data_IF_084618761960
#
_entry.id   IF_084618761960
#
_cell.length_a   1.000
_cell.length_b   1.000
_cell.length_c   1.000
_cell.angle_alpha   90.00
_cell.angle_beta   90.00
_cell.angle_gamma   90.00
#
_symmetry.space_group_name_H-M   'P 1'
#
loop_
_entity.id
_entity.type
_entity.pdbx_description
1 polymer ?
#
# COMPACT_ATOMS: atom_id res chain seq x y z
N UNK A 1 53.40 -33.22 12.02
CA UNK A 1 53.44 -33.09 13.62
C UNK A 1 52.04 -31.98 13.59
N UNK A 2 51.19 -32.62 14.22
CA UNK A 2 51.12 -33.16 15.12
C UNK A 2 49.62 -32.34 16.42
N UNK A 3 48.92 -33.30 16.73
CA UNK A 3 48.04 -34.53 16.98
C UNK A 3 46.63 -34.23 17.39
N UNK A 4 45.39 -35.01 17.03
CA UNK A 4 44.24 -35.01 17.66
C UNK A 4 44.24 -35.99 18.84
N UNK A 5 43.18 -36.11 19.36
CA UNK A 5 42.58 -36.87 19.51
C UNK A 5 41.21 -37.64 19.15
N UNK A 6 40.44 -38.82 18.53
CA UNK A 6 39.28 -39.25 18.95
C UNK A 6 39.72 -40.53 19.95
N UNK A 7 38.18 -41.55 20.04
CA UNK A 7 36.48 -41.57 19.57
C UNK A 7 35.95 -42.08 20.83
N UNK A 8 34.57 -42.81 20.45
CA UNK A 8 33.78 -44.33 20.95
C UNK A 8 33.61 -43.24 22.53
N UNK A 9 32.59 -44.37 22.95
CA UNK A 9 31.04 -44.65 21.82
C UNK A 9 30.02 -45.72 23.21
N UNK A 10 29.39 -46.25 23.13
CA UNK A 10 28.28 -47.10 23.62
C UNK A 10 27.71 -46.95 24.62
N UNK A 11 25.83 -47.02 24.99
CA UNK A 11 25.01 -48.17 24.67
C UNK A 11 24.57 -47.94 26.47
N UNK A 12 23.29 -48.55 26.35
CA UNK A 12 22.10 -48.68 25.50
C UNK A 12 20.45 -48.57 26.13
N UNK A 13 19.22 -48.81 25.53
CA UNK A 13 18.85 -49.88 25.03
C UNK A 13 17.70 -49.81 26.38
N UNK A 14 16.10 -50.28 26.10
CA UNK A 14 15.11 -50.70 26.63
C UNK A 14 13.93 -49.64 26.85
N UNK A 15 13.14 -49.09 26.21
CA UNK A 15 11.85 -50.73 25.98
C UNK A 15 11.43 -51.49 27.16
N UNK A 16 9.88 -50.97 27.30
CA UNK A 16 8.89 -52.05 27.73
C UNK A 16 7.16 -51.17 27.32
N UNK A 17 6.35 -51.85 27.32
CA UNK A 17 5.69 -51.45 26.95
C UNK A 17 4.10 -52.08 27.72
N UNK A 18 2.59 -51.08 27.89
CA UNK A 18 1.96 -51.43 28.60
C UNK A 18 0.27 -50.77 27.80
N UNK A 19 0.01 -52.35 27.31
CA UNK A 19 -1.08 -52.11 26.94
C UNK A 19 -2.36 -52.92 27.59
N UNK A 20 -3.73 -52.06 27.89
CA UNK A 20 -4.66 -52.76 27.76
C UNK A 20 -6.03 -51.67 28.11
N UNK A 21 -6.79 -51.77 26.74
CA UNK A 21 -8.65 -51.84 26.34
C UNK A 21 -9.27 -51.15 27.34
N UNK A 22 -10.15 -50.92 26.77
CA UNK A 22 -11.66 -49.92 27.06
C UNK A 22 -13.22 -50.76 27.43
N UNK A 23 -13.95 -49.90 28.22
CA UNK A 23 -15.00 -49.85 28.29
C UNK A 23 -15.65 -48.85 29.19
N UNK A 24 -17.51 -48.77 28.47
CA UNK A 24 -17.61 -47.42 29.22
C UNK A 24 -19.23 -46.83 28.16
N UNK A 25 -20.18 -47.42 27.94
CA UNK A 25 -21.61 -46.91 27.48
C UNK A 25 -22.38 -46.42 28.32
N UNK A 26 -23.56 -45.26 28.09
CA UNK A 26 -24.27 -44.94 29.07
C UNK A 26 -25.00 -43.48 28.06
N UNK A 27 -26.00 -43.93 27.32
CA UNK A 27 -27.13 -43.10 27.00
C UNK A 27 -27.89 -41.57 27.81
N UNK A 28 -28.29 -40.60 27.60
CA UNK A 28 -29.73 -40.77 26.41
C UNK A 28 -30.72 -39.50 26.78
N UNK A 29 -30.48 -38.67 25.66
CA UNK A 29 -31.82 -37.97 25.45
C UNK A 29 -32.25 -36.89 24.46
N UNK A 30 -32.71 -36.90 23.71
CA UNK A 30 -34.34 -36.42 23.39
C UNK A 30 -34.72 -35.38 22.41
N UNK A 31 -35.22 -35.50 21.50
CA UNK A 31 -36.13 -33.93 20.73
C UNK A 31 -36.48 -33.79 21.48
N UNK A 32 -37.58 -32.52 21.32
CA UNK A 32 -38.70 -31.84 20.32
C UNK A 32 -37.63 -30.52 19.37
N UNK A 33 -37.98 -30.64 18.26
CA UNK A 33 -38.72 -30.48 17.39
C UNK A 33 -39.94 -29.04 17.81
N UNK A 34 -39.78 -28.22 16.98
CA UNK A 34 -40.86 -27.01 16.99
C UNK A 34 -41.17 -26.54 15.95
N UNK A 35 -42.09 -26.50 14.85
CA UNK A 35 -42.19 -25.96 13.57
C UNK A 35 -43.61 -25.16 13.65
N UNK A 36 -43.26 -24.14 12.33
CA UNK A 36 -44.56 -23.28 12.23
C UNK A 36 -44.43 -21.75 12.39
N UNK A 37 -44.81 -21.07 11.52
CA UNK A 37 -45.18 -21.19 10.29
C UNK A 37 -44.21 -19.83 9.21
N UNK A 38 -44.22 -19.82 7.94
CA UNK A 38 -44.38 -18.91 7.12
C UNK A 38 -45.58 -18.00 6.86
N UNK A 39 -45.60 -16.40 7.70
CA UNK A 39 -46.45 -15.86 7.19
C UNK A 39 -46.25 -15.03 5.35
N UNK A 40 -46.98 -14.83 4.57
CA UNK A 40 -47.14 -14.20 3.56
C UNK A 40 -47.72 -13.22 3.56
N UNK A 41 -46.77 -11.85 3.20
CA UNK A 41 -47.03 -10.52 3.46
C UNK A 41 -47.57 -10.07 1.70
N UNK A 42 -47.92 -10.39 0.85
CA UNK A 42 -48.37 -9.61 -0.61
C UNK A 42 -48.94 -8.25 0.11
N UNK A 43 -48.44 -7.10 -0.15
CA UNK A 43 -49.17 -5.97 -0.06
C UNK A 43 -48.31 -4.90 -1.34
N UNK A 44 -48.83 -5.00 -2.64
CA UNK A 44 -49.41 -3.82 -3.76
C UNK A 44 -48.08 -3.01 -3.49
N UNK A 45 -46.98 -3.17 -4.91
CA UNK A 45 -46.66 -1.56 -5.59
C UNK A 45 -47.90 -0.40 -5.58
N UNK A 46 -47.92 0.15 -4.70
CA UNK A 46 -48.79 1.87 -5.85
C UNK A 46 -47.31 2.27 -6.41
N UNK A 47 -47.82 2.26 -7.96
CA UNK A 47 -47.54 3.00 -9.18
C UNK A 47 -48.30 4.35 -8.97
N UNK A 48 -47.11 5.11 -8.69
CA UNK A 48 -47.31 6.53 -9.07
C UNK A 48 -47.47 6.97 -10.12
N UNK A 49 -48.66 7.35 -10.67
CA UNK A 49 -48.41 8.20 -12.40
C UNK A 49 -48.04 9.09 -12.28
N UNK A 50 -46.83 9.46 -12.94
CA UNK A 50 -46.65 10.91 -13.17
C UNK A 50 -45.96 11.05 -15.08
N UNK A 51 -47.22 11.91 -15.48
CA UNK A 51 -48.08 11.62 -17.11
C UNK A 51 -46.89 12.45 -18.09
N UNK A 52 -46.65 12.16 -19.11
CA UNK A 52 -46.17 13.15 -19.80
C UNK A 52 -46.42 12.03 -21.05
N UNK A 53 -46.80 13.16 -22.43
CA UNK A 53 -47.67 12.82 -23.27
C UNK A 53 -47.02 11.90 -24.40
N UNK A 54 -47.91 11.01 -25.05
CA UNK A 54 -47.50 10.63 -26.60
C UNK A 54 -47.39 11.11 -27.48
N UNK A 55 -46.87 12.04 -28.55
CA UNK A 55 -46.88 11.93 -30.12
C UNK A 55 -46.47 11.16 -30.81
N UNK A 56 -47.02 10.76 -31.82
CA UNK A 56 -46.49 10.13 -33.64
C UNK A 56 -45.18 9.66 -33.94
N UNK A 57 -45.23 8.32 -34.18
CA UNK A 57 -44.33 7.82 -35.29
C UNK A 57 -44.89 7.87 -36.63
N UNK A 58 -44.66 8.00 -37.62
CA UNK A 58 -45.11 8.14 -39.24
C UNK A 58 -44.22 6.71 -39.47
N UNK A 59 -45.10 5.64 -39.94
CA UNK A 59 -45.09 4.30 -40.54
C UNK A 59 -44.69 4.69 -42.48
N UNK A 60 -43.52 4.26 -42.52
CA UNK A 60 -43.05 4.22 -44.07
C UNK A 60 -41.50 3.85 -44.05
N UNK A 61 -41.54 3.16 -45.11
CA UNK A 61 -40.45 2.74 -45.47
C UNK A 61 -39.35 3.20 -46.86
N UNK A 62 -38.33 3.53 -46.21
CA UNK A 62 -37.03 3.69 -46.90
C UNK A 62 -35.61 3.60 -46.37
N UNK A 63 -34.83 2.82 -47.04
CA UNK A 63 -33.24 2.80 -47.10
C UNK A 63 -32.31 2.90 -46.24
N UNK A 64 -31.29 1.90 -45.83
CA UNK A 64 -30.33 1.76 -44.88
C UNK A 64 -29.42 3.01 -44.48
N UNK A 65 -29.54 4.29 -45.35
CA UNK A 65 -28.58 5.27 -45.40
C UNK A 65 -28.61 6.15 -44.65
N UNK A 66 -29.93 7.25 -44.16
CA UNK A 66 -30.26 8.19 -43.37
C UNK A 66 -29.80 7.86 -42.14
N UNK A 67 -30.05 6.69 -41.37
CA UNK A 67 -30.11 6.64 -39.89
C UNK A 67 -28.44 6.83 -39.50
N UNK A 68 -27.77 6.79 -40.26
CA UNK A 68 -26.19 7.19 -39.75
C UNK A 68 -25.67 8.96 -39.58
N UNK A 69 -26.35 9.64 -40.30
CA UNK A 69 -26.37 10.96 -40.36
C UNK A 69 -27.22 11.56 -39.18
N UNK A 70 -28.22 10.76 -38.63
CA UNK A 70 -29.09 11.70 -37.88
C UNK A 70 -28.17 11.26 -35.99
N UNK A 71 -27.64 9.84 -36.14
CA UNK A 71 -27.07 9.53 -35.32
C UNK A 71 -25.62 10.01 -34.50
N UNK A 72 -24.75 10.23 -35.67
CA UNK A 72 -23.42 10.87 -35.33
C UNK A 72 -24.10 12.53 -34.68
N UNK A 73 -24.93 13.27 -35.36
CA UNK A 73 -25.58 14.91 -34.82
C UNK A 73 -25.93 14.41 -33.75
N UNK A 74 -27.00 13.90 -33.49
CA UNK A 74 -27.40 13.85 -31.84
C UNK A 74 -26.33 12.90 -30.59
N UNK A 75 -25.15 12.68 -30.86
CA UNK A 75 -23.80 12.39 -30.13
C UNK A 75 -22.74 13.28 -29.83
N UNK A 76 -22.75 13.99 -30.46
CA UNK A 76 -22.08 15.19 -30.61
C UNK A 76 -22.47 16.43 -29.97
N UNK A 77 -24.20 16.55 -29.55
CA UNK A 77 -24.46 17.80 -28.65
C UNK A 77 -24.91 16.95 -27.00
N UNK A 78 -24.72 16.08 -26.79
CA UNK A 78 -24.48 15.17 -25.23
C UNK A 78 -23.58 15.21 -24.95
N UNK A 79 -22.31 15.23 -25.60
CA UNK A 79 -20.90 15.12 -24.81
C UNK A 79 -20.56 16.85 -24.33
N UNK A 80 -21.31 17.52 -24.71
CA UNK A 80 -20.62 19.80 -24.27
C UNK A 80 -20.93 19.24 -22.86
N UNK A 81 -22.43 19.19 -22.52
CA UNK A 81 -23.64 19.10 -22.07
C UNK A 81 -23.05 18.63 -20.52
N UNK A 82 -22.42 17.63 -21.04
CA UNK A 82 -22.03 16.60 -19.65
C UNK A 82 -21.22 16.84 -19.18
N UNK A 83 -20.04 17.17 -20.10
CA UNK A 83 -18.54 18.40 -19.44
C UNK A 83 -18.64 19.44 -18.51
N UNK A 84 -19.66 20.29 -19.09
CA UNK A 84 -19.84 21.26 -18.30
C UNK A 84 -20.27 21.21 -16.76
N UNK A 85 -21.16 20.16 -16.55
CA UNK A 85 -21.97 19.71 -15.83
C UNK A 85 -20.64 19.14 -14.03
N UNK A 86 -19.82 18.14 -15.14
CA UNK A 86 -19.01 17.73 -14.22
C UNK A 86 -17.94 18.68 -14.22
N UNK A 87 -17.85 19.70 -15.12
CA UNK A 87 -16.70 20.50 -14.43
C UNK A 87 -17.33 21.67 -13.65
N UNK A 88 -18.50 22.08 -13.56
CA UNK A 88 -19.23 22.79 -12.38
C UNK A 88 -19.27 21.91 -11.35
N UNK A 89 -19.20 20.97 -10.83
CA UNK A 89 -19.45 20.20 -9.66
C UNK A 89 -18.04 19.91 -9.21
N UNK A 90 -17.00 19.77 -9.16
CA UNK A 90 -15.58 20.08 -9.03
C UNK A 90 -14.81 21.60 -8.95
N UNK A 91 -15.76 22.77 -8.81
CA UNK A 91 -15.37 23.54 -8.51
C UNK A 91 -15.17 24.29 -7.12
N UNK A 92 -15.25 23.13 -6.40
CA UNK A 92 -14.94 23.98 -4.75
C UNK A 92 -14.20 22.75 -4.07
N UNK A 93 -12.97 22.96 -4.95
CA UNK A 93 -11.64 22.22 -4.10
C UNK A 93 -11.59 23.45 -3.11
N UNK A 94 -11.56 22.91 -1.65
CA UNK A 94 -10.80 23.72 -0.52
C UNK A 94 -9.57 24.44 -0.89
N UNK A 95 -9.22 25.31 -1.15
CA UNK A 95 -8.04 25.93 -1.41
C UNK A 95 -7.22 25.89 0.17
N UNK A 96 -6.79 25.65 0.14
CA UNK A 96 -5.45 25.55 1.37
C UNK A 96 -5.10 26.91 1.05
N UNK A 97 -4.98 27.53 1.94
CA UNK A 97 -4.70 29.35 2.51
C UNK A 97 -3.48 29.02 2.27
N UNK A 98 -2.65 29.71 1.09
CA UNK A 98 -1.19 30.09 0.46
C UNK A 98 -0.45 29.09 1.05
N UNK A 99 0.06 28.05 0.05
CA UNK A 99 0.58 27.20 0.03
C UNK A 99 2.18 28.02 -1.01
N UNK A 100 2.85 28.73 0.12
CA UNK A 100 4.01 29.34 -0.45
C UNK A 100 5.69 28.76 -0.67
N UNK A 101 5.33 27.57 -0.84
CA UNK A 101 6.34 26.40 -0.64
C UNK A 101 6.42 26.97 -2.36
N UNK A 102 7.92 26.76 -2.86
CA UNK A 102 7.90 26.20 -4.34
C UNK A 102 7.33 24.93 -4.66
N UNK A 103 6.82 25.07 -5.99
CA UNK A 103 6.85 24.14 -6.71
C UNK A 103 7.95 23.06 -7.31
N UNK A 104 7.31 22.12 -7.29
CA UNK A 104 8.01 20.76 -7.83
C UNK A 104 9.20 21.09 -8.94
N UNK A 105 10.60 20.90 -9.45
CA UNK A 105 10.91 21.74 -10.56
C UNK A 105 10.60 20.80 -11.90
N UNK A 106 10.40 21.89 -12.69
CA UNK A 106 9.72 21.07 -14.64
C UNK A 106 11.15 19.60 -14.72
N UNK A 107 10.32 18.82 -14.97
CA UNK A 107 10.89 17.83 -15.22
C UNK A 107 11.98 17.33 -14.51
N UNK A 108 11.46 17.65 -13.02
CA UNK A 108 12.67 16.73 -12.16
C UNK A 108 12.82 15.27 -11.76
N UNK A 109 13.98 14.55 -12.14
CA UNK A 109 14.41 13.47 -12.08
C UNK A 109 15.48 13.23 -11.30
N UNK A 110 16.04 11.39 -10.87
CA UNK A 110 17.33 11.31 -9.85
C UNK A 110 18.35 12.27 -10.32
N UNK A 111 18.78 12.75 -11.32
CA UNK A 111 19.89 13.94 -11.17
C UNK A 111 19.41 14.82 -10.49
N UNK A 112 18.55 15.07 -10.24
CA UNK A 112 17.98 16.35 -8.91
C UNK A 112 18.10 16.20 -7.57
N UNK A 113 18.69 14.87 -7.34
CA UNK A 113 18.35 14.72 -5.81
C UNK A 113 19.95 15.30 -5.31
N UNK A 114 19.77 15.52 -3.99
CA UNK A 114 20.76 16.14 -3.54
C UNK A 114 21.89 15.34 -2.70
N UNK A 115 23.23 15.59 -2.38
CA UNK A 115 23.82 14.20 -2.15
C UNK A 115 23.71 13.71 -1.02
N UNK A 116 23.33 12.82 -0.89
CA UNK A 116 22.92 11.76 0.90
C UNK A 116 24.12 10.90 1.45
N UNK A 117 25.66 11.39 1.07
CA UNK A 117 26.49 10.78 1.67
C UNK A 117 25.64 10.98 3.10
N UNK A 118 26.41 9.94 3.77
CA UNK A 118 26.59 9.80 5.30
C UNK A 118 25.33 9.86 5.39
N UNK A 119 24.21 9.73 5.14
CA UNK A 119 22.64 9.44 5.73
C UNK A 119 22.57 7.62 5.48
N UNK A 120 22.06 6.72 6.71
CA UNK A 120 21.51 5.88 6.21
C UNK A 120 19.90 5.36 6.29
N UNK A 121 20.01 4.73 5.09
CA UNK A 121 18.14 4.58 4.80
C UNK A 121 18.25 2.85 4.83
N UNK A 122 16.73 3.06 4.97
CA UNK A 122 15.83 1.51 5.35
C UNK A 122 14.74 1.83 3.98
N UNK A 123 14.77 1.18 3.04
CA UNK A 123 13.84 0.45 2.19
C UNK A 123 13.44 -0.67 2.28
N UNK A 124 11.89 -0.54 2.45
CA UNK A 124 11.38 -2.30 2.40
C UNK A 124 11.11 -2.42 1.13
N UNK A 125 11.01 -3.80 1.32
CA UNK A 125 10.85 -4.50 -0.44
C UNK A 125 11.54 -3.90 -1.54
N UNK A 126 12.75 -3.53 -0.92
CA UNK A 126 13.83 -2.97 -1.96
C UNK A 126 14.92 -3.91 -3.28
N UNK A 127 14.13 -5.54 -3.03
CA UNK A 127 14.35 -6.49 -4.25
C UNK A 127 14.37 -6.27 -6.03
N UNK A 128 13.33 -5.33 -5.98
CA UNK A 128 12.81 -5.49 -7.39
C UNK A 128 11.52 -4.01 -7.31
N UNK A 129 11.42 -3.63 -8.44
CA UNK A 129 11.01 -2.58 -8.98
C UNK A 129 10.73 -1.19 -8.45
N UNK A 130 9.98 -0.28 -7.79
CA UNK A 130 10.13 0.83 -7.31
C UNK A 130 11.25 0.71 -6.13
N UNK A 131 11.44 -0.14 -5.45
CA UNK A 131 12.32 -0.14 -4.04
C UNK A 131 13.42 -0.54 -4.52
N UNK A 132 13.93 -1.15 -5.32
CA UNK A 132 15.10 -1.36 -6.06
C UNK A 132 15.87 0.25 -6.55
N UNK A 133 15.18 0.57 -7.75
CA UNK A 133 15.16 1.87 -8.30
C UNK A 133 15.36 2.99 -6.74
N UNK A 134 14.61 3.30 -6.29
CA UNK A 134 14.81 4.14 -4.63
C UNK A 134 16.07 3.63 -4.16
N UNK A 135 16.44 2.27 -3.85
CA UNK A 135 18.12 1.90 -3.63
C UNK A 135 18.70 2.42 -4.17
N UNK A 136 18.96 2.24 -5.35
CA UNK A 136 19.69 2.35 -6.71
C UNK A 136 19.98 3.54 -6.62
N UNK A 137 19.43 4.90 -6.83
CA UNK A 137 18.93 6.40 -6.91
C UNK A 137 19.70 6.84 -5.59
N UNK A 138 19.27 6.19 -4.31
CA UNK A 138 19.75 6.83 -3.05
C UNK A 138 21.38 6.96 -2.92
N UNK A 139 21.63 5.24 -3.25
CA UNK A 139 23.08 5.04 -2.83
C UNK A 139 24.01 5.40 -4.10
N UNK A 140 23.44 5.61 -4.85
CA UNK A 140 23.91 6.11 -6.50
C UNK A 140 24.78 8.14 -5.86
N UNK A 141 23.59 8.25 -5.25
CA UNK A 141 24.03 9.63 -4.00
C UNK A 141 24.46 10.02 -3.35
N UNK A 142 25.33 8.85 -2.85
CA UNK A 142 25.91 8.66 -1.53
C UNK A 142 25.18 8.17 -0.17
N UNK A 143 24.28 7.74 -0.17
CA UNK A 143 23.61 7.32 0.76
C UNK A 143 23.74 5.30 1.27
N UNK A 144 23.62 5.36 2.31
CA UNK A 144 23.67 3.73 2.86
C UNK A 144 22.93 3.16 3.31
N UNK A 145 22.24 2.19 2.25
CA UNK A 145 21.41 1.72 1.83
C UNK A 145 20.78 0.57 2.71
N UNK A 146 19.65 0.28 3.60
CA UNK A 146 19.37 -1.20 3.89
C UNK A 146 18.56 -1.76 2.92
N UNK A 147 18.78 -2.82 1.97
CA UNK A 147 17.67 -3.34 1.38
C UNK A 147 16.96 -4.58 2.35
N UNK A 148 15.87 -3.71 3.04
CA UNK A 148 14.99 -4.58 3.86
C UNK A 148 13.91 -5.48 3.21
N UNK A 149 14.15 -6.54 3.21
CA UNK A 149 13.55 -7.80 1.63
C UNK A 149 13.47 -8.91 3.26
N UNK A 150 11.95 -9.62 2.17
CA UNK A 150 11.37 -10.75 3.66
C UNK A 150 11.90 -12.03 2.74
N UNK A 151 13.10 -12.25 1.40
CA UNK A 151 13.45 -13.34 0.80
C UNK A 151 15.00 -13.29 0.62
N UNK A 152 15.88 -13.99 1.85
CA UNK A 152 17.06 -13.48 1.28
C UNK A 152 17.85 -13.77 0.05
N UNK A 153 17.56 -15.05 -0.68
CA UNK A 153 17.65 -15.53 -1.99
C UNK A 153 17.53 -13.90 -2.99
N UNK A 154 16.52 -13.69 -3.02
CA UNK A 154 16.17 -11.95 -4.06
C UNK A 154 16.81 -10.77 -3.14
N UNK A 155 16.70 -11.15 -2.06
CA UNK A 155 17.63 -9.59 -1.65
C UNK A 155 18.99 -9.51 -1.70
N UNK A 156 20.11 -10.61 -1.77
CA UNK A 156 21.05 -10.41 -2.00
C UNK A 156 21.54 -10.92 -3.15
N UNK A 157 20.41 -11.57 -4.29
CA UNK A 157 20.69 -11.01 -5.81
C UNK A 157 20.18 -9.35 -5.94
N UNK A 158 19.38 -8.70 -5.38
CA UNK A 158 19.19 -7.19 -5.57
C UNK A 158 20.81 -6.63 -4.91
N UNK A 159 21.38 -7.20 -3.66
CA UNK A 159 22.41 -6.30 -3.07
C UNK A 159 23.26 -6.43 -4.44
N UNK A 160 24.00 -7.65 -4.53
CA UNK A 160 24.33 -7.99 -5.86
C UNK A 160 24.35 -6.91 -6.76
N UNK A 161 23.65 -6.46 -7.34
CA UNK A 161 22.93 -5.86 -8.43
C UNK A 161 23.19 -4.61 -8.43
N UNK A 162 23.20 -4.27 -7.18
CA UNK A 162 23.12 -2.51 -6.61
C UNK A 162 24.61 -2.57 -6.55
N UNK A 163 25.69 -3.10 -6.07
CA UNK A 163 26.82 -3.12 -5.71
C UNK A 163 27.61 -2.83 -7.18
N UNK A 164 26.77 -4.09 -8.73
CA UNK A 164 27.50 -3.86 -9.49
C UNK A 164 27.28 -2.75 -10.22
N UNK A 165 26.14 -1.96 -10.18
CA UNK A 165 25.62 -1.01 -10.65
C UNK A 165 26.40 0.34 -9.92
N UNK A 166 26.43 0.06 -8.94
CA UNK A 166 27.54 1.09 -8.55
C UNK A 166 28.63 1.35 -8.39
N UNK A 167 29.66 0.40 -9.03
CA UNK A 167 31.21 0.22 -9.07
C UNK A 167 31.79 1.37 -10.01
N UNK A 168 31.00 1.77 -11.05
CA UNK A 168 31.64 3.16 -11.75
C UNK A 168 31.01 3.99 -11.06
N UNK A 169 30.28 4.49 -10.08
CA UNK A 169 30.11 5.77 -9.10
C UNK A 169 31.07 6.01 -8.44
N UNK A 170 31.56 6.99 -8.37
CA UNK A 170 33.14 7.08 -7.53
C UNK A 170 32.33 7.60 -5.95
N UNK A 171 31.21 8.23 -5.90
CA UNK A 171 30.56 8.89 -4.65
C UNK A 171 29.52 7.67 -4.02
N UNK A 172 29.30 6.83 -4.88
CA UNK A 172 28.30 5.68 -4.15
C UNK A 172 28.50 5.43 -2.71
N UNK A 173 27.43 5.27 -2.01
CA UNK A 173 27.13 4.61 -0.72
C UNK A 173 27.27 3.41 -0.91
N UNK A 174 27.06 2.72 0.61
CA UNK A 174 26.92 1.39 0.50
C UNK A 174 25.10 0.45 0.09
N UNK A 175 25.27 -0.62 -0.06
CA UNK A 175 24.14 -1.56 0.15
C UNK A 175 24.57 -2.66 0.62
N UNK A 176 23.34 -2.67 2.01
CA UNK A 176 23.46 -4.29 2.61
C UNK A 176 21.85 -4.76 2.62
N UNK A 177 21.90 -6.29 2.37
CA UNK A 177 20.47 -6.80 2.51
C UNK A 177 20.48 -7.35 4.53
N UNK A 178 19.53 -6.91 4.31
CA UNK A 178 18.89 -7.46 5.98
C UNK A 178 17.28 -8.14 5.51
N UNK A 179 17.12 -8.93 6.67
CA UNK A 179 15.72 -9.90 6.48
C UNK A 179 14.86 -9.23 6.71
N UNK A 180 13.38 -8.67 6.35
CA UNK A 180 12.69 -8.16 6.90
C UNK A 180 11.30 -9.12 6.28
N UNK A 181 9.98 -9.45 6.50
CA UNK A 181 8.43 -9.51 6.44
C UNK A 181 8.31 -8.58 6.84
N UNK A 182 7.99 -7.76 6.18
CA UNK A 182 6.38 -6.73 6.90
C UNK A 182 5.63 -7.06 7.19
N UNK A 183 5.07 -8.72 6.72
CA UNK A 183 3.71 -9.22 7.23
C UNK A 183 3.75 -9.96 8.31
N UNK A 184 4.73 -9.88 9.20
CA UNK A 184 5.05 -10.61 10.14
C UNK A 184 5.62 -9.83 11.82
N UNK A 185 4.75 -9.57 12.60
CA UNK A 185 5.11 -8.80 13.51
C UNK A 185 6.42 -8.91 14.24
N UNK A 186 6.91 -10.80 14.28
CA UNK A 186 8.08 -11.01 14.87
C UNK A 186 9.16 -10.99 14.07
N UNK A 187 9.47 -10.65 12.88
CA UNK A 187 9.84 -10.20 11.82
C UNK A 187 10.31 -8.75 12.04
N UNK A 188 9.24 -7.94 12.50
CA UNK A 188 9.62 -6.27 12.30
C UNK A 188 10.41 -5.92 13.61
N UNK A 189 9.87 -6.67 14.63
CA UNK A 189 10.68 -6.78 16.01
C UNK A 189 11.95 -6.71 16.09
N UNK A 190 12.23 -8.32 15.70
CA UNK A 190 13.90 -8.53 15.37
C UNK A 190 14.61 -7.81 14.31
N UNK A 191 13.83 -7.45 12.87
CA UNK A 191 14.67 -6.37 12.46
C UNK A 191 14.94 -5.02 12.62
N UNK A 192 14.33 -4.75 13.71
CA UNK A 192 14.38 -3.55 14.43
C UNK A 192 15.41 -3.25 15.41
N UNK A 193 15.24 -4.62 16.26
CA UNK A 193 16.45 -5.27 17.12
C UNK A 193 17.90 -5.04 16.47
N UNK A 194 18.19 -5.62 15.66
CA UNK A 194 19.19 -6.06 15.14
C UNK A 194 19.77 -4.64 13.98
N UNK A 195 19.13 -3.72 13.27
CA UNK A 195 19.14 -2.49 12.88
C UNK A 195 19.80 -1.45 13.85
N UNK A 196 19.00 -1.48 15.31
CA UNK A 196 19.84 -0.58 16.56
C UNK A 196 20.86 -1.19 16.77
N UNK A 197 21.00 -2.64 17.00
CA UNK A 197 22.36 -2.91 17.66
C UNK A 197 23.45 -2.54 16.42
N UNK A 198 23.34 -2.18 14.97
CA UNK A 198 24.27 -2.35 14.32
C UNK A 198 24.26 -1.14 13.54
N UNK A 199 23.43 -0.08 13.56
CA UNK A 199 23.54 1.04 13.29
C UNK A 199 23.08 2.03 14.58
N UNK A 200 23.74 3.16 14.30
CA UNK A 200 23.85 4.56 15.22
C UNK A 200 22.81 5.54 15.10
N UNK A 201 22.49 5.51 13.69
CA UNK A 201 21.19 6.53 12.82
C UNK A 201 20.25 5.84 11.73
N UNK A 202 19.43 6.63 11.76
CA UNK A 202 18.02 6.60 10.20
C UNK A 202 17.70 7.72 10.38
N UNK A 203 18.43 8.19 9.11
CA UNK A 203 18.01 9.37 8.38
C UNK A 203 16.44 9.14 7.13
N UNK A 204 16.20 8.19 6.78
CA UNK A 204 15.25 7.99 5.98
C UNK A 204 14.28 6.84 6.18
N UNK A 205 13.31 6.54 6.51
CA UNK A 205 12.86 5.19 6.26
C UNK A 205 11.46 5.30 4.88
N UNK A 206 11.68 4.03 4.61
CA UNK A 206 10.99 4.41 2.95
C UNK A 206 9.86 3.11 2.85
N UNK A 207 9.11 3.06 3.42
CA UNK A 207 7.63 2.17 4.07
C UNK A 207 7.04 2.20 2.27
N UNK A 208 8.01 1.13 1.65
CA UNK A 208 7.69 1.10 0.19
C UNK A 208 7.18 -0.42 0.10
N UNK A 209 7.09 -1.41 0.72
CA UNK A 209 7.13 -2.53 0.85
C UNK A 209 5.43 -2.92 0.62
N UNK A 210 4.61 -3.82 -0.23
CA UNK A 210 3.44 -4.05 -0.13
C UNK A 210 2.86 -5.24 -0.92
N UNK A 211 1.46 -5.44 -1.12
CA UNK A 211 0.51 -6.28 -1.76
C UNK A 211 -0.20 -6.04 -2.41
N UNK A 212 -1.16 -6.47 -3.77
CA UNK A 212 -2.10 -5.45 -4.31
C UNK A 212 -2.79 -6.54 -4.60
N UNK A 213 -4.19 -6.33 -4.27
CA UNK A 213 -5.63 -6.85 -4.44
C UNK A 213 -5.36 -8.61 -4.72
N UNK A 214 -4.72 -8.71 -3.39
CA UNK A 214 -4.75 -10.75 -3.12
C UNK A 214 -6.17 -11.33 -2.45
N UNK A 215 -5.91 -12.41 -2.71
CA UNK A 215 -7.19 -13.26 -2.28
C UNK A 215 -6.83 -12.92 -0.86
N UNK A 216 -7.89 -13.31 -0.12
CA UNK A 216 -8.28 -13.31 1.68
C UNK A 216 -7.16 -14.69 1.59
N UNK A 217 -5.95 -13.70 2.77
CA UNK A 217 -5.53 -14.83 3.88
C UNK A 217 -5.07 -13.94 5.18
N UNK A 218 -4.50 -14.82 6.11
CA UNK A 218 -3.87 -14.50 7.28
C UNK A 218 -2.65 -14.53 7.23
N UNK A 219 -2.01 -13.96 8.09
CA UNK A 219 -0.59 -13.31 8.24
C UNK A 219 -0.03 -14.29 9.39
N UNK A 220 0.97 -14.81 9.88
CA UNK A 220 1.37 -15.66 11.21
C UNK A 220 0.59 -14.54 12.26
N UNK A 221 0.47 -13.34 12.22
CA UNK A 221 -0.40 -12.93 13.44
C UNK A 221 -1.35 -12.84 13.54
N UNK A 222 -2.14 -13.62 12.45
CA UNK A 222 -3.33 -13.55 12.30
C UNK A 222 -4.15 -12.44 11.53
N UNK A 223 -3.71 -11.76 11.32
CA UNK A 223 -4.47 -10.29 10.35
C UNK A 223 -4.02 -10.44 8.77
N UNK A 224 -5.08 -9.81 8.52
CA UNK A 224 -5.54 -9.74 7.17
C UNK A 224 -4.60 -9.24 6.21
N UNK A 225 -3.92 -9.85 5.08
CA UNK A 225 -2.62 -9.93 4.45
C UNK A 225 -2.32 -8.47 4.19
N UNK A 226 -3.61 -7.59 3.65
CA UNK A 226 -3.23 -6.61 2.67
C UNK A 226 -3.22 -5.42 3.88
N UNK A 227 -3.81 -5.53 4.58
CA UNK A 227 -3.79 -4.66 5.78
C UNK A 227 -2.60 -4.84 6.71
N UNK A 228 -2.03 -5.60 7.09
CA UNK A 228 -0.68 -6.12 7.69
C UNK A 228 0.28 -6.01 7.12
N UNK A 229 0.36 -6.45 5.69
CA UNK A 229 1.61 -5.97 5.02
C UNK A 229 1.62 -4.16 4.78
N UNK A 230 0.90 -3.88 4.13
CA UNK A 230 0.83 -2.26 4.03
C UNK A 230 0.51 -1.59 4.29
N UNK A 231 0.60 -1.56 5.90
CA UNK A 231 -0.05 -0.78 6.73
C UNK A 231 0.62 -0.96 8.31
N UNK A 232 0.01 -2.63 9.07
CA UNK A 232 0.02 -2.66 10.19
C UNK A 232 1.81 -3.15 10.73
N UNK A 233 2.47 -3.71 10.24
CA UNK A 233 4.22 -3.98 9.69
C UNK A 233 4.77 -2.72 9.62
N UNK A 234 4.57 -1.91 8.92
CA UNK A 234 5.00 -0.17 8.98
C UNK A 234 4.29 0.73 9.60
N UNK A 235 3.85 0.32 10.41
CA UNK A 235 3.54 1.30 11.93
C UNK A 235 4.32 1.21 12.35
N UNK A 236 4.13 -0.53 12.89
CA UNK A 236 5.26 -1.25 13.85
C UNK A 236 6.77 -0.97 14.04
N UNK A 237 7.23 -1.23 12.89
CA UNK A 237 8.43 -0.57 12.23
C UNK A 237 8.52 1.00 12.61
N UNK A 238 8.17 1.64 11.79
CA UNK A 238 8.09 2.83 12.22
C UNK A 238 8.28 3.47 13.58
N UNK A 239 7.14 3.01 14.47
CA UNK A 239 7.36 3.14 16.01
C UNK A 239 8.39 2.76 16.50
N UNK A 240 9.06 1.02 16.57
CA UNK A 240 10.29 1.08 16.62
C UNK A 240 11.66 1.59 16.70
N UNK A 241 11.81 2.38 15.77
CA UNK A 241 12.57 3.02 14.47
C UNK A 241 12.58 4.75 14.87
N UNK A 242 11.50 5.12 15.34
CA UNK A 242 11.46 6.39 15.67
C UNK A 242 12.15 6.80 16.45
N UNK A 243 12.87 6.31 18.01
CA UNK A 243 13.71 6.71 18.76
C UNK A 243 14.80 6.82 18.03
N UNK A 244 15.63 6.69 16.81
CA UNK A 244 16.54 6.48 15.85
C UNK A 244 16.19 7.78 15.12
N UNK A 245 15.42 7.69 14.39
CA UNK A 245 15.13 8.56 13.54
C UNK A 245 14.57 10.15 13.59
N UNK A 246 14.37 10.50 15.35
CA UNK A 246 14.37 11.44 16.01
C UNK A 246 15.49 11.82 16.92
N UNK A 247 16.48 10.75 17.25
CA UNK A 247 17.86 11.09 17.59
C UNK A 247 19.02 11.57 15.84
N UNK A 248 18.39 11.17 14.74
CA UNK A 248 18.97 11.19 13.37
C UNK A 248 18.59 12.77 12.58
N UNK A 249 17.96 13.59 13.26
CA UNK A 249 17.33 14.46 12.62
C UNK A 249 18.14 15.67 12.13
N UNK A 250 18.27 16.03 10.89
CA UNK A 250 16.96 16.00 9.78
C UNK A 250 16.10 14.23 9.32
N UNK A 251 15.46 14.26 9.42
CA UNK A 251 14.77 12.67 9.08
C UNK A 251 14.02 12.96 8.73
N UNK A 252 13.31 11.14 7.99
CA UNK A 252 12.10 11.26 7.31
C UNK A 252 11.10 10.19 6.92
N UNK A 253 10.55 10.31 7.32
CA UNK A 253 9.28 8.60 7.05
C UNK A 253 8.84 9.00 5.64
N UNK A 254 9.12 8.43 4.65
CA UNK A 254 8.34 8.26 3.49
C UNK A 254 7.36 6.77 3.36
N UNK A 255 5.76 7.17 3.27
CA UNK A 255 4.99 6.18 2.97
C UNK A 255 4.31 6.12 1.65
N UNK A 256 4.87 4.78 1.04
CA UNK A 256 4.27 4.64 -0.13
C UNK A 256 2.91 4.25 -0.56
N UNK A 257 1.60 4.91 -1.03
CA UNK A 257 0.16 4.85 -0.62
C UNK A 257 0.34 5.04 -2.73
N UNK A 258 -1.24 4.93 -2.94
CA UNK A 258 -1.22 4.80 -4.21
C UNK A 258 -2.44 5.19 -4.89
N UNK A 259 -3.05 5.77 -5.80
CA UNK A 259 -4.11 6.23 -6.60
C UNK A 259 -5.28 5.30 -6.08
N UNK A 260 -4.93 3.38 -5.58
CA UNK A 260 -6.41 3.10 -5.29
C UNK A 260 -6.76 4.16 -4.43
N UNK A 261 -6.52 4.48 -3.38
CA UNK A 261 -6.94 5.72 -2.10
C UNK A 261 -8.22 5.95 -2.54
N UNK A 262 -8.19 6.60 -3.74
CA UNK A 262 -9.08 7.71 -4.19
C UNK A 262 -10.63 6.86 -4.14
N UNK A 263 -10.40 5.17 -4.29
CA UNK A 263 -11.52 4.70 -3.94
C UNK A 263 -12.00 3.86 -2.49
N UNK A 264 -11.21 4.18 -1.76
CA UNK A 264 -11.53 3.63 -0.04
C UNK A 264 -13.02 3.72 0.47
N UNK A 265 -13.71 3.81 1.07
CA UNK A 265 -14.77 3.81 1.92
C UNK A 265 -14.49 4.35 3.15
N UNK A 266 -14.58 5.21 3.35
CA UNK A 266 -14.31 5.98 4.98
C UNK A 266 -15.22 5.32 5.92
N UNK A 267 -16.02 4.56 5.77
CA UNK A 267 -17.27 4.03 6.91
C UNK A 267 -16.84 3.08 7.85
N UNK A 268 -15.25 2.30 7.13
CA UNK A 268 -15.07 1.13 8.22
C UNK A 268 -13.93 2.21 9.51
N UNK A 269 -13.61 3.00 9.26
CA UNK A 269 -12.64 3.89 10.01
C UNK A 269 -13.33 4.79 10.88
N UNK A 270 -14.41 5.16 11.01
CA UNK A 270 -15.31 6.43 11.79
C UNK A 270 -16.65 5.46 12.35
N UNK A 271 -17.19 3.82 11.68
CA UNK A 271 -18.29 3.35 12.54
C UNK A 271 -17.89 2.57 13.52
N UNK A 272 -16.73 2.03 14.08
CA UNK A 272 -16.68 0.81 14.74
C UNK A 272 -15.37 0.20 14.69
N UNK A 273 -14.82 -1.01 14.91
CA UNK A 273 -13.90 -1.76 15.50
C UNK A 273 -13.75 -3.00 13.96
N UNK A 274 -14.06 -2.28 12.49
CA UNK A 274 -13.70 -2.94 11.36
C UNK A 274 -12.73 -2.68 10.66
N UNK A 275 -11.74 -2.00 10.43
CA UNK A 275 -10.75 -1.57 9.90
C UNK A 275 -9.87 -2.70 9.06
N UNK A 276 -9.87 -3.47 9.79
CA UNK A 276 -9.69 -4.48 9.36
C UNK A 276 -10.35 -5.67 9.08
N UNK A 277 -10.35 -6.28 8.11
CA UNK A 277 -11.46 -7.59 7.72
C UNK A 277 -10.68 -8.59 8.52
N UNK A 278 -12.00 -9.64 8.91
CA UNK A 278 -11.71 -10.75 10.04
C UNK A 278 -12.09 -12.14 9.48
N UNK A 279 -12.94 -12.23 8.50
CA UNK A 279 -13.18 -13.54 7.63
C UNK A 279 -13.24 -12.89 6.30
N UNK A 280 -13.53 -14.39 5.64
CA UNK A 280 -13.17 -13.86 3.75
C UNK A 280 -14.69 -13.63 3.11
N UNK A 281 -15.88 -13.26 4.06
CA UNK A 281 -17.18 -12.74 3.68
C UNK A 281 -17.44 -11.39 3.22
N UNK A 282 -17.79 -11.51 1.86
CA UNK A 282 -17.72 -10.53 0.81
C UNK A 282 -16.28 -9.18 1.24
N UNK A 283 -15.12 -10.15 0.97
CA UNK A 283 -14.10 -9.67 1.00
C UNK A 283 -13.77 -9.04 -0.48
N UNK A 284 -13.56 -8.09 -0.88
CA UNK A 284 -12.86 -7.35 -2.36
C UNK A 284 -11.83 -7.30 -1.99
N UNK A 285 -10.89 -7.81 -2.75
CA UNK A 285 -9.18 -7.81 -3.15
C UNK A 285 -8.94 -6.14 -3.01
N UNK A 286 -9.75 -5.95 -4.23
CA UNK A 286 -9.26 -4.49 -4.48
C UNK A 286 -9.73 -3.21 -3.35
N UNK A 287 -11.08 -3.40 -2.68
CA UNK A 287 -11.62 -2.77 -1.81
C UNK A 287 -10.46 -2.60 -0.75
N UNK A 288 -9.93 -3.82 0.37
CA UNK A 288 -9.33 -3.76 1.07
C UNK A 288 -7.84 -3.89 0.62
N UNK A 289 -7.10 -3.41 -0.49
CA UNK A 289 -6.20 -3.01 -1.32
C UNK A 289 -6.38 -0.91 -1.12
N UNK A 290 -7.32 -0.68 -1.85
CA UNK A 290 -7.92 0.75 -1.45
C UNK A 290 -7.65 1.30 -0.45
N UNK A 291 -8.33 0.45 0.93
CA UNK A 291 -8.19 0.85 2.33
C UNK A 291 -7.23 1.08 3.01
N UNK A 292 -5.94 -0.44 2.70
CA UNK A 292 -4.95 0.04 2.92
C UNK A 292 -4.08 1.14 2.94
N UNK A 293 -4.30 1.34 1.59
CA UNK A 293 -3.24 2.47 0.83
C UNK A 293 -3.72 3.86 1.37
N UNK A 294 -5.30 3.92 1.59
CA UNK A 294 -5.59 5.03 2.74
C UNK A 294 -5.35 5.08 4.24
N UNK A 295 -5.09 3.31 4.73
CA UNK A 295 -4.55 3.62 5.90
C UNK A 295 -3.03 4.43 6.02
N UNK A 296 -2.49 4.27 4.36
CA UNK A 296 -0.39 5.07 4.35
C UNK A 296 -0.94 6.91 4.59
N UNK A 297 -1.68 6.75 4.05
CA UNK A 297 -2.17 8.49 4.21
C UNK A 297 -2.43 8.77 5.87
N UNK A 298 -3.41 8.38 5.98
CA UNK A 298 -4.29 8.49 7.36
C UNK A 298 -2.87 8.38 8.25
N UNK A 299 -2.19 7.39 8.47
CA UNK A 299 -0.85 7.32 9.05
C UNK A 299 0.09 8.79 9.22
N UNK A 300 0.57 8.68 7.90
CA UNK A 300 1.24 10.36 7.65
C UNK A 300 0.47 11.49 8.11
N UNK A 301 -0.51 11.68 8.33
CA UNK A 301 -1.17 12.73 8.43
C UNK A 301 -1.61 12.76 10.38
N UNK A 302 -1.89 11.53 10.93
CA UNK A 302 -1.42 11.38 11.87
C UNK A 302 -0.16 11.82 12.92
N UNK A 303 0.78 11.09 12.16
CA UNK A 303 2.37 11.34 12.75
C UNK A 303 2.62 12.60 12.86
N UNK A 304 1.85 13.53 11.68
CA UNK A 304 2.21 14.76 11.71
C UNK A 304 1.69 15.02 12.58
N UNK A 305 0.47 15.53 12.76
CA UNK A 305 -0.15 15.50 14.31
C UNK A 305 0.46 15.32 15.26
N UNK A 306 1.12 14.20 15.43
CA UNK A 306 1.51 14.13 16.28
C UNK A 306 2.83 14.65 16.91
N UNK A 307 3.52 14.90 15.59
CA UNK A 307 4.98 15.24 16.05
C UNK A 307 4.51 16.63 16.55
N UNK A 308 4.25 17.62 15.57
CA UNK A 308 3.30 19.04 15.89
C UNK A 308 3.03 19.21 17.43
N UNK A 309 1.64 18.30 18.17
CA UNK A 309 1.16 18.57 19.27
C UNK A 309 2.35 18.34 20.24
N UNK A 310 2.94 17.27 19.99
CA UNK A 310 4.69 17.27 21.12
C UNK A 310 6.02 18.17 20.83
N UNK A 311 5.67 18.82 20.03
CA UNK A 311 6.70 19.71 19.47
C UNK A 311 8.31 19.25 19.03
N UNK A 312 7.88 17.87 18.79
CA UNK A 312 8.98 16.88 17.95
C UNK A 312 9.34 17.83 16.53
N UNK A 313 10.82 18.93 16.63
CA UNK A 313 11.55 19.29 15.13
C UNK A 313 12.19 18.24 14.59
N UNK A 314 12.79 18.59 13.36
CA UNK A 314 13.38 17.92 12.58
C UNK A 314 13.06 16.43 12.03
N UNK A 315 11.90 15.61 12.16
CA UNK A 315 11.70 15.01 11.77
C UNK A 315 10.23 14.86 11.04
N UNK A 316 10.09 14.01 9.87
CA UNK A 316 9.73 15.20 8.64
C UNK A 316 8.56 13.71 8.40
N UNK A 317 7.30 13.82 8.48
CA UNK A 317 6.37 12.50 7.36
C UNK A 317 5.32 12.95 6.34
N UNK A 318 5.86 12.06 5.14
CA UNK A 318 5.16 12.17 4.31
C UNK A 318 5.15 10.94 3.01
N UNK A 319 3.93 11.33 2.29
CA UNK A 319 3.57 10.00 1.24
C UNK A 319 4.03 10.48 0.11
N UNK A 320 3.73 9.18 -0.74
CA UNK A 320 4.48 9.63 -2.09
C UNK A 320 3.63 8.03 -2.77
N UNK A 321 2.94 8.20 -3.96
CA UNK A 321 2.43 7.38 -4.83
C UNK A 321 3.26 7.24 -6.71
N UNK A 322 3.23 6.11 -6.87
CA UNK A 322 4.13 5.98 -8.04
C UNK A 322 3.31 6.03 -9.08
N UNK A 323 2.00 6.53 -9.29
CA UNK A 323 1.18 6.50 -10.41
C UNK A 323 1.02 5.22 -10.52
N UNK A 324 0.47 4.52 -12.05
CA UNK A 324 0.57 3.23 -12.39
C UNK A 324 1.66 2.44 -13.36
N UNK A 325 2.53 2.06 -11.94
CA UNK A 325 3.41 1.36 -12.68
C UNK A 325 3.54 -0.08 -12.68
N UNK A 326 4.20 -0.45 -13.87
CA UNK A 326 4.37 -2.09 -13.96
C UNK A 326 5.30 -2.66 -13.21
N UNK A 327 4.53 -2.66 -11.73
CA UNK A 327 5.72 -3.71 -10.60
C UNK A 327 5.17 -5.00 -10.90
N UNK A 328 6.20 -5.67 -10.69
CA UNK A 328 6.16 -7.25 -10.34
C UNK A 328 5.08 -7.31 -9.06
N UNK A 329 3.83 -6.85 -8.78
CA UNK A 329 2.96 -7.02 -7.87
C UNK A 329 1.88 -7.65 -8.84
N UNK A 330 1.80 -7.07 -9.79
CA UNK A 330 0.41 -8.34 -10.95
C UNK A 330 1.45 -9.50 -10.98
N UNK A 331 1.36 -10.46 -10.06
CA UNK A 331 1.13 -11.64 -10.62
C UNK A 331 0.79 -12.43 -11.79
N UNK A 332 1.20 -13.45 -12.60
CA UNK A 332 0.24 -14.17 -13.27
C UNK A 332 -1.01 -13.96 -12.87
N UNK A 333 -2.05 -14.14 -13.33
CA UNK A 333 -3.38 -14.82 -13.14
C UNK A 333 -3.35 -16.08 -12.76
N UNK A 334 -4.00 -16.52 -11.82
CA UNK A 334 -4.54 -17.71 -11.21
C UNK A 334 -4.96 -18.66 -12.64
N UNK A 335 -4.54 -19.74 -12.61
CA UNK A 335 -5.57 -20.53 -12.98
C UNK A 335 -6.87 -20.56 -13.53
N UNK A 336 -7.58 -19.78 -12.75
CA UNK A 336 -9.01 -19.90 -12.25
C UNK A 336 -9.73 -18.79 -12.58
N UNK A 337 -7.99 -18.05 -13.32
CA UNK A 337 -8.36 -16.61 -13.92
C UNK A 337 -9.24 -16.86 -15.44
N UNK A 338 -10.64 -16.42 -15.73
CA UNK A 338 -10.97 -16.56 -16.84
C UNK A 338 -10.39 -15.98 -18.53
N UNK A 339 -10.58 -16.65 -19.60
CA UNK A 339 -10.10 -16.21 -20.79
C UNK A 339 -9.71 -14.58 -20.83
N UNK A 340 -10.55 -14.20 -20.81
CA UNK A 340 -10.57 -12.73 -20.73
C UNK A 340 -9.23 -11.62 -20.05
N UNK A 341 -9.16 -12.25 -18.27
CA UNK A 341 -8.33 -11.88 -17.46
C UNK A 341 -7.11 -11.99 -18.03
N UNK A 342 -6.51 -13.30 -18.85
CA UNK A 342 -5.60 -13.81 -19.42
C UNK A 342 -5.24 -12.93 -20.24
N UNK A 343 -6.19 -12.10 -21.15
CA UNK A 343 -5.91 -11.21 -22.15
C UNK A 343 -5.81 -9.91 -22.19
N UNK A 344 -6.39 -9.36 -20.96
CA UNK A 344 -6.55 -8.37 -20.58
C UNK A 344 -4.82 -7.82 -19.86
N UNK A 345 -4.29 -9.48 -19.37
CA UNK A 345 -3.60 -9.24 -18.62
C UNK A 345 -2.11 -9.05 -20.06
N UNK A 346 -2.74 -10.00 -21.06
CA UNK A 346 -1.47 -9.99 -22.22
C UNK A 346 -1.79 -8.43 -22.72
N UNK A 347 -2.38 -8.05 -22.89
CA UNK A 347 -3.34 -6.37 -23.31
C UNK A 347 -2.39 -5.35 -22.53
N UNK A 348 -2.65 -5.38 -21.31
CA UNK A 348 -2.34 -4.60 -20.15
C UNK A 348 -0.56 -4.28 -20.44
N UNK A 349 -0.31 -5.39 -20.83
CA UNK A 349 1.69 -5.74 -20.75
C UNK A 349 2.00 -4.90 -22.24
N UNK A 350 0.79 -4.59 -22.81
CA UNK A 350 1.30 -4.05 -24.40
C UNK A 350 1.05 -2.76 -24.73
N UNK A 351 0.48 -2.16 -23.69
CA UNK A 351 -0.13 -0.90 -23.70
C UNK A 351 1.04 0.30 -22.86
N UNK A 352 1.35 1.11 -23.67
CA UNK A 352 2.07 2.38 -22.95
C UNK A 352 1.81 3.50 -22.24
N UNK A 353 0.78 2.66 -21.21
CA UNK A 353 -0.12 3.46 -19.81
C UNK A 353 0.90 3.04 -18.80
N UNK A 354 2.27 1.96 -18.94
CA UNK A 354 2.99 1.63 -17.85
C UNK A 354 3.90 2.31 -17.54
N UNK A 355 3.87 3.01 -16.40
CA UNK A 355 5.54 3.37 -15.81
C UNK A 355 6.15 2.42 -15.87
N UNK A 356 7.71 2.96 -16.06
CA UNK A 356 8.86 1.67 -15.39
C UNK A 356 8.92 2.02 -14.59
N UNK A 357 9.93 1.09 -13.01
CA UNK A 357 10.19 1.04 -12.04
C UNK A 357 10.84 2.60 -11.92
N UNK A 358 11.90 2.94 -12.62
CA UNK A 358 12.73 3.94 -12.37
C UNK A 358 11.87 5.47 -12.50
N UNK A 359 11.25 5.65 -13.61
CA UNK A 359 10.35 6.93 -13.37
C UNK A 359 9.25 6.87 -12.13
N UNK A 360 8.60 5.45 -11.93
CA UNK A 360 7.86 5.05 -10.65
C UNK A 360 8.83 5.66 -9.27
N UNK A 361 10.05 5.19 -9.45
CA UNK A 361 10.32 5.66 -7.83
C UNK A 361 10.58 7.56 -8.06
N UNK A 362 10.14 8.55 -8.81
CA UNK A 362 10.86 9.71 -8.76
C UNK A 362 9.79 10.02 -8.07
N UNK A 363 8.27 9.90 -7.45
CA UNK A 363 7.76 10.60 -6.19
C UNK A 363 8.13 10.49 -5.03
N UNK A 364 8.59 8.94 -5.41
CA UNK A 364 9.10 8.46 -3.78
C UNK A 364 10.50 8.92 -3.51
N UNK A 365 11.31 9.26 -4.64
CA UNK A 365 12.77 9.88 -4.35
C UNK A 365 12.54 11.46 -3.91
N UNK A 366 11.80 11.89 -4.58
CA UNK A 366 11.36 13.92 -4.64
C UNK A 366 11.09 13.79 -2.91
N UNK A 367 9.85 13.19 -2.41
CA UNK A 367 9.23 13.04 -1.43
C UNK A 367 10.87 12.70 0.04
N UNK A 368 11.84 12.17 -0.34
CA UNK A 368 12.65 11.34 0.32
C UNK A 368 13.62 12.37 0.76
N UNK A 369 14.12 13.20 -1.02
CA UNK A 369 15.71 13.92 -0.60
C UNK A 369 15.37 15.20 -0.95
N UNK A 370 14.49 15.65 -1.57
CA UNK A 370 14.44 17.44 -2.01
C UNK A 370 13.98 18.13 -0.74
N UNK A 371 14.67 19.54 -0.54
CA UNK A 371 14.92 19.99 0.28
C UNK A 371 13.52 20.92 0.86
N UNK A 372 12.62 21.36 -0.32
CA UNK A 372 11.44 22.19 0.04
C UNK A 372 10.42 21.21 0.71
N UNK A 373 11.13 19.72 1.06
CA UNK A 373 9.60 18.69 1.57
C UNK A 373 9.38 18.69 2.74
N UNK A 374 8.07 19.33 3.30
CA UNK A 374 7.35 19.80 4.50
C UNK A 374 6.53 18.32 4.64
N UNK A 375 6.67 18.19 6.30
CA UNK A 375 5.20 17.33 6.85
C UNK A 375 3.85 17.19 6.37
N UNK A 376 3.29 16.49 6.51
CA UNK A 376 1.46 16.09 5.63
C UNK A 376 2.16 16.78 4.30
N UNK A 377 3.16 16.35 3.53
CA UNK A 377 3.07 16.89 1.86
C UNK A 377 2.79 14.59 1.05
N UNK A 378 2.00 15.43 0.25
CA UNK A 378 1.53 14.14 -0.84
C UNK A 378 2.19 14.50 -2.16
N UNK A 379 3.49 13.35 -2.62
CA UNK A 379 3.65 13.28 -4.57
C UNK A 379 3.32 12.54 -4.94
N UNK A 380 3.36 13.09 -6.47
CA UNK A 380 2.73 11.76 -7.18
C UNK A 380 3.09 12.54 -8.64
N UNK A 381 2.81 11.71 -9.39
CA UNK A 381 3.24 12.25 -11.19
C UNK A 381 1.92 13.28 -11.59
N UNK A 382 3.00 14.25 -12.19
CA UNK A 382 2.20 15.40 -13.22
C UNK A 382 0.85 15.10 -14.09
N UNK A 383 1.28 14.36 -15.05
CA UNK A 383 0.82 14.11 -16.24
C UNK A 383 -0.60 13.11 -15.84
N UNK A 384 -1.77 13.31 -16.82
CA UNK A 384 -2.89 12.70 -17.01
C UNK A 384 -3.67 12.07 -15.41
N UNK A 385 -4.11 12.08 -14.80
CA UNK A 385 -4.87 12.02 -13.67
C UNK A 385 -3.75 11.36 -12.63
N UNK A 386 -2.34 11.46 -12.97
CA UNK A 386 -1.24 11.40 -11.71
C UNK A 386 -0.85 9.87 -11.67
N UNK A 387 -1.10 9.73 -12.92
CA UNK A 387 -0.81 7.89 -13.66
C UNK A 387 0.57 8.12 -13.97
N UNK A 388 1.12 8.97 -14.50
CA UNK A 388 3.16 9.18 -15.02
C UNK A 388 3.21 10.25 -15.02
N UNK A 389 4.53 10.44 -15.49
CA UNK A 389 5.14 11.67 -15.49
C UNK A 389 6.42 12.08 -14.31
N UNK A 390 7.08 13.31 -14.41
CA UNK A 390 7.84 13.90 -13.56
C UNK A 390 7.25 14.42 -12.38
N UNK A 391 7.06 13.80 -10.67
CA UNK A 391 6.53 14.18 -9.61
C UNK A 391 6.66 15.83 -9.73
N UNK A 392 5.16 15.52 -8.41
CA UNK A 392 4.37 16.77 -8.42
C UNK A 392 3.90 16.86 -6.68
N UNK A 393 3.53 17.86 -6.35
CA UNK A 393 3.13 17.83 -5.38
C UNK A 393 1.61 18.10 -5.13
N UNK A 394 0.71 16.50 -4.87
CA UNK A 394 -0.40 16.26 -5.12
C UNK A 394 -1.25 16.98 -4.18
N UNK A 395 -2.65 16.40 -4.27
CA UNK A 395 -3.79 16.13 -3.11
C UNK A 395 -4.52 15.39 -3.09
N UNK A 396 -4.38 15.06 -1.44
CA UNK A 396 -5.29 13.77 -1.20
C UNK A 396 -6.91 14.03 -1.40
N UNK A 397 -7.47 13.06 -1.49
CA UNK A 397 -8.74 12.59 -1.12
C UNK A 397 -9.23 13.37 0.40
N UNK A 398 -10.08 14.21 0.49
CA UNK A 398 -10.58 14.77 1.35
C UNK A 398 -11.15 13.45 2.36
N UNK A 399 -11.13 12.77 2.58
CA UNK A 399 -11.08 10.93 3.12
C UNK A 399 -10.51 10.93 4.05
N UNK A 400 -9.04 11.41 3.28
CA UNK A 400 -7.37 11.14 3.89
C UNK A 400 -7.09 12.37 4.99
N UNK A 401 -8.04 13.20 5.05
CA UNK A 401 -7.78 14.15 6.09
C UNK A 401 -8.62 13.83 7.02
N UNK A 402 -9.40 13.02 7.29
CA UNK A 402 -10.33 12.86 8.51
C UNK A 402 -9.74 12.29 9.81
N UNK A 403 -9.68 13.24 10.76
CA UNK A 403 -8.89 12.96 12.01
C UNK A 403 -9.60 12.09 13.07
N UNK A 404 -10.88 11.84 12.60
CA UNK A 404 -11.27 10.19 13.16
C UNK A 404 -11.04 9.12 12.73
N UNK A 405 -10.93 9.39 11.54
CA UNK A 405 -10.45 8.19 11.03
C UNK A 405 -9.27 7.66 10.94
N UNK A 406 -8.38 8.57 11.18
CA UNK A 406 -6.71 8.61 11.48
C UNK A 406 -6.72 8.02 12.94
N UNK A 407 -7.17 8.96 13.80
CA UNK A 407 -6.85 8.63 15.02
C UNK A 407 -7.74 6.97 15.22
N UNK A 408 -8.67 6.65 15.12
CA UNK A 408 -9.20 5.28 15.27
C UNK A 408 -8.27 4.30 14.26
N UNK A 409 -7.49 4.66 13.34
CA UNK A 409 -6.19 3.63 12.71
C UNK A 409 -5.47 3.56 13.76
N UNK A 410 -4.76 4.66 13.99
CA UNK A 410 -3.73 4.89 14.72
C UNK A 410 -4.28 4.26 16.38
N UNK A 411 -5.45 4.13 17.54
CA UNK A 411 -5.46 3.28 18.16
C UNK A 411 -5.54 1.48 17.67
N UNK A 412 -6.23 1.33 16.76
CA UNK A 412 -6.45 0.10 16.50
C UNK A 412 -5.01 -0.77 15.80
N UNK A 413 -4.02 0.19 15.58
CA UNK A 413 -3.03 -0.07 15.20
C UNK A 413 -1.96 -0.80 16.39
N UNK A 414 -2.11 0.44 17.40
CA UNK A 414 -1.16 0.36 18.43
C UNK A 414 -2.40 -1.10 19.39
N UNK A 415 -3.53 -1.08 19.12
CA UNK A 415 -4.30 -1.98 19.88
C UNK A 415 -3.92 -3.39 19.37
N UNK A 416 -3.83 -3.65 17.65
CA UNK A 416 -3.46 -5.16 17.12
C UNK A 416 -2.33 -5.14 17.49
N UNK A 417 -1.32 -4.41 17.28
CA UNK A 417 0.60 -4.10 17.67
C UNK A 417 1.28 -4.88 18.75
N UNK A 418 -0.01 -4.36 19.92
CA UNK A 418 0.75 -4.42 21.08
C UNK A 418 2.02 -3.45 20.78
N UNK A 419 1.73 -2.53 20.54
CA UNK A 419 3.12 -1.60 20.26
C UNK A 419 2.49 -0.19 20.40
N UNK A 420 2.38 0.54 21.52
CA UNK A 420 2.32 2.07 21.70
C UNK A 420 3.54 2.63 20.88
N UNK A 421 3.30 3.48 20.31
CA UNK A 421 3.95 4.58 19.49
C UNK A 421 3.93 5.88 19.82
N UNK A 422 4.63 6.10 20.90
CA UNK A 422 4.94 7.49 21.44
C UNK A 422 5.80 8.38 20.33
N UNK A 423 5.79 9.85 20.43
CA UNK A 423 6.36 10.37 19.50
C UNK A 423 7.36 11.41 20.42
N UNK A 424 6.80 11.41 21.67
CA UNK A 424 7.94 12.24 22.84
C UNK A 424 9.31 11.61 23.11
#
# INVERSE_FOLDING_TARGET
MGTLPTLYATTGADVESGTTEPAGCGRSGAHPSASRPLRSRTMRLRRRTCGTRANDWPTSSSTCSDAVTYATNHLLVHSSTCTEKIATTMGNRSSSANDNRPPVPDNWNASGIPTQKGRTVIVTGANSGIGFETALELARNGADVVLACRNEGRGKEAEQKLREALNSTADAGSVEFKMLDVSDLGSVNKFADEFKATHDRLDLLINNAGVMAVPYAKTVDGYERQFATNHLGHFVLTAQLFPLLRQSAPSRVVNVSSLAHLSAKLEPFTTGPRIMRSDDKGYSASEVYAESKLCNLLFTFELTRRLKAQNVSGVTSVVAHPGFTATNLMGPPSSEGGWLSRLLWRVGGLLPVLQDAPTGALPTLYAATALDVESDDYYGPDNYFEIWGPPKRVQAKATAHDKVAAQNLWEESERLAKVKFDVQ
#
